data_IF_902374607830
#
_entry.id   IF_902374607830
#
_cell.length_a   1.000
_cell.length_b   1.000
_cell.length_c   1.000
_cell.angle_alpha   90.00
_cell.angle_beta   90.00
_cell.angle_gamma   90.00
#
_symmetry.space_group_name_H-M   'P 1'
#
loop_
_entity.id
_entity.type
_entity.pdbx_description
1 polymer ?
#
# COMPACT_ATOMS: atom_id res chain seq x y z
N UNK A 1 -4.03 14.18 -8.99
CA UNK A 1 -5.14 13.64 -8.17
C UNK A 1 -4.68 12.16 -7.81
N UNK A 2 -4.39 11.77 -8.17
CA UNK A 2 -3.92 10.18 -7.83
C UNK A 2 -2.90 10.03 -6.44
N UNK A 3 -2.00 11.32 -6.22
CA UNK A 3 -1.50 11.23 -4.75
C UNK A 3 -2.27 11.65 -4.01
N UNK A 4 -3.56 12.58 -3.79
CA UNK A 4 -4.28 12.91 -2.86
C UNK A 4 -5.28 11.27 -2.74
N UNK A 5 -5.17 10.85 -3.55
CA UNK A 5 -6.16 9.18 -3.02
C UNK A 5 -5.83 8.59 -2.26
N UNK A 6 -4.14 8.50 -2.42
CA UNK A 6 -3.01 8.02 -1.53
C UNK A 6 -2.64 8.35 -0.48
N UNK A 7 -2.28 9.39 -0.27
CA UNK A 7 -2.39 10.59 0.92
C UNK A 7 -2.85 10.31 1.81
N UNK A 8 -4.81 11.13 0.93
CA UNK A 8 -5.58 10.46 2.42
C UNK A 8 -5.70 8.74 2.36
N UNK A 9 -5.06 8.25 4.00
CA UNK A 9 -4.61 6.89 4.03
C UNK A 9 -5.88 6.20 4.67
N UNK A 10 -7.06 6.62 5.15
CA UNK A 10 -8.37 6.47 5.25
C UNK A 10 -8.84 5.82 4.20
N UNK A 11 -8.44 6.11 2.65
CA UNK A 11 -9.30 5.80 1.54
C UNK A 11 -8.48 4.36 1.23
N UNK A 12 -7.50 4.00 1.51
CA UNK A 12 -6.44 2.75 0.75
C UNK A 12 -7.26 1.62 1.21
N UNK A 13 -8.46 1.12 1.98
CA UNK A 13 -9.15 0.04 2.17
C UNK A 13 -9.91 -0.03 0.42
N UNK A 14 -10.13 1.02 -0.10
CA UNK A 14 -10.37 0.96 -1.31
C UNK A 14 -9.74 0.78 -2.67
N UNK A 15 -8.82 1.25 -2.19
CA UNK A 15 -7.48 1.15 -3.13
C UNK A 15 -6.46 -0.30 -3.12
N UNK A 16 -6.72 -0.33 -2.01
CA UNK A 16 -6.11 -2.11 -1.59
C UNK A 16 -6.57 -2.84 -1.21
N UNK A 17 -7.05 -3.94 -1.01
CA UNK A 17 -8.05 -5.17 -0.67
C UNK A 17 -8.20 -5.90 0.30
N UNK A 18 -6.82 -5.84 0.53
CA UNK A 18 -5.91 -6.80 1.71
C UNK A 18 -5.94 -5.69 3.09
N UNK A 19 -6.24 -4.70 2.76
CA UNK A 19 -6.07 -3.96 4.02
C UNK A 19 -7.91 -3.34 4.26
N UNK A 20 -8.01 -3.59 5.48
CA UNK A 20 -9.39 -3.51 5.81
C UNK A 20 -9.84 -2.53 6.57
N UNK A 21 -8.74 -1.86 7.20
CA UNK A 21 -9.18 -0.69 7.77
C UNK A 21 -7.42 0.33 7.92
N UNK A 22 -7.84 1.96 7.64
CA UNK A 22 -6.20 2.35 8.24
C UNK A 22 -6.77 3.63 8.87
N UNK A 23 -6.61 4.18 9.83
CA UNK A 23 -6.67 4.88 10.91
C UNK A 23 -5.84 6.37 10.57
N UNK A 24 -6.41 7.10 10.71
CA UNK A 24 -5.67 8.30 10.86
C UNK A 24 -5.37 8.64 12.65
N UNK A 25 -4.18 8.41 12.90
CA UNK A 25 -4.09 9.28 14.74
C UNK A 25 -3.50 11.22 14.38
N UNK A 26 -3.20 11.48 13.47
CA UNK A 26 -2.34 12.12 13.64
C UNK A 26 -1.05 12.32 13.74
N UNK A 27 -0.04 13.73 13.49
CA UNK A 27 1.63 13.59 13.57
C UNK A 27 2.07 12.56 12.93
N UNK A 28 1.59 12.16 11.29
CA UNK A 28 1.74 10.75 10.77
C UNK A 28 1.66 9.91 11.11
N UNK A 29 1.22 9.60 12.34
CA UNK A 29 0.83 7.94 13.13
C UNK A 29 -0.56 7.10 12.51
N UNK A 30 -0.35 6.31 11.81
CA UNK A 30 -1.53 5.57 11.77
C UNK A 30 -1.60 4.07 12.60
N UNK A 31 -3.31 3.13 12.72
CA UNK A 31 -3.23 2.15 12.56
C UNK A 31 -3.83 1.73 11.66
N UNK A 32 -3.11 0.22 11.38
CA UNK A 32 -3.70 -0.62 9.98
C UNK A 32 -3.68 -1.84 10.43
N UNK A 33 -5.18 -2.21 9.80
CA UNK A 33 -5.83 -3.60 9.79
C UNK A 33 -5.84 -4.17 8.40
N UNK A 34 -5.27 -5.73 8.28
CA UNK A 34 -4.94 -5.84 7.20
C UNK A 34 -5.49 -7.08 7.04
N UNK A 35 -5.82 -7.80 5.92
CA UNK A 35 -6.40 -9.87 5.85
C UNK A 35 -4.57 -10.35 5.47
N UNK A 36 -4.21 -11.12 6.79
CA UNK A 36 -3.05 -11.53 6.27
C UNK A 36 -3.75 -13.27 6.00
N UNK A 37 -2.51 -14.13 5.92
CA UNK A 37 -2.70 -15.12 5.26
C UNK A 37 -3.49 -16.35 6.12
N UNK A 38 -3.76 -16.66 5.35
CA UNK A 38 -5.11 -18.17 6.22
C UNK A 38 -6.41 -17.40 7.32
N UNK A 39 -6.42 -16.58 6.54
CA UNK A 39 -7.88 -15.58 7.26
C UNK A 39 -7.64 -15.23 8.21
N UNK A 40 -6.04 -14.94 8.94
CA UNK A 40 -5.67 -14.14 9.62
C UNK A 40 -5.66 -12.52 9.92
N UNK A 41 -5.96 -11.84 10.63
CA UNK A 41 -6.25 -10.47 10.68
C UNK A 41 -4.53 -9.95 11.10
N UNK A 42 -4.27 -9.26 10.92
CA UNK A 42 -2.82 -8.61 11.22
C UNK A 42 -3.21 -7.34 11.29
N UNK A 43 -2.31 -6.04 12.87
CA UNK A 43 -2.70 -5.00 13.11
C UNK A 43 -1.07 -4.94 13.29
N UNK A 44 -1.32 -3.48 13.57
CA UNK A 44 0.61 -2.82 13.47
C UNK A 44 -0.27 -1.00 13.45
N UNK A 45 0.63 -0.02 14.56
CA UNK A 45 0.80 0.95 14.46
C UNK A 45 1.69 1.55 13.48
N UNK A 46 1.92 2.29 12.74
CA UNK A 46 2.90 2.62 11.70
C UNK A 46 3.12 4.32 11.61
N UNK A 47 4.33 5.05 11.30
CA UNK A 47 4.73 6.59 11.62
C UNK A 47 5.24 6.79 9.39
N UNK A 48 4.38 7.91 9.42
CA UNK A 48 5.05 8.68 7.82
C UNK A 48 6.34 8.81 7.54
N UNK A 49 7.19 8.02 6.81
CA UNK A 49 8.87 8.44 6.96
C UNK A 49 8.55 9.26 5.77
N UNK A 50 8.29 9.29 4.62
CA UNK A 50 8.31 10.83 3.67
C UNK A 50 6.65 10.90 3.41
N UNK A 51 6.85 12.39 2.84
CA UNK A 51 5.63 12.56 2.31
C UNK A 51 6.05 13.68 1.29
N UNK A 52 6.26 13.59 0.11
CA UNK A 52 6.73 14.25 -0.68
C UNK A 52 5.89 14.44 -2.01
N UNK A 53 5.26 15.41 -2.00
CA UNK A 53 3.76 15.71 -3.11
C UNK A 53 3.95 15.61 -4.41
N UNK A 54 3.40 14.40 -5.04
CA UNK A 54 3.14 13.38 -6.37
C UNK A 54 4.33 12.82 -6.14
N UNK A 55 5.13 12.63 -5.19
CA UNK A 55 6.63 11.97 -5.76
C UNK A 55 6.88 10.89 -4.71
N UNK A 56 6.74 10.95 -3.45
CA UNK A 56 6.75 9.20 -2.63
C UNK A 56 5.49 9.78 -1.26
N UNK A 57 5.01 8.50 -0.91
CA UNK A 57 4.64 8.83 0.30
C UNK A 57 5.71 7.53 1.15
N UNK A 58 5.52 7.29 2.07
CA UNK A 58 6.54 6.19 2.71
C UNK A 58 5.79 5.83 4.53
N UNK A 59 5.69 5.36 4.89
CA UNK A 59 5.69 4.07 6.10
C UNK A 59 6.39 3.72 6.57
N UNK A 60 6.95 3.35 8.12
CA UNK A 60 7.31 2.35 8.28
C UNK A 60 6.47 1.90 9.72
N UNK A 61 6.17 0.75 9.96
CA UNK A 61 5.55 0.01 11.62
C UNK A 61 6.90 0.44 12.80
N UNK A 62 5.80 0.53 13.68
CA UNK A 62 6.45 1.17 15.29
C UNK A 62 5.82 0.40 15.76
N UNK A 63 6.61 0.28 17.24
CA UNK A 63 6.87 -0.75 18.41
C UNK A 63 6.70 -2.09 17.93
N UNK A 64 6.89 -3.12 19.20
CA UNK A 64 6.35 -4.21 19.15
C UNK A 64 5.61 -4.39 18.26
N UNK A 65 5.76 -5.00 16.93
CA UNK A 65 4.58 -5.79 15.88
C UNK A 65 4.71 -6.97 15.49
N UNK A 66 3.65 -7.69 15.46
CA UNK A 66 3.88 -9.36 14.99
C UNK A 66 3.66 -9.01 13.33
N UNK A 67 4.11 -8.28 12.85
CA UNK A 67 4.60 -7.71 11.67
C UNK A 67 5.25 -6.52 11.14
N UNK A 68 6.53 -6.66 11.87
CA UNK A 68 6.88 -5.36 10.78
C UNK A 68 7.36 -5.41 9.14
N UNK A 69 7.30 -3.87 9.19
CA UNK A 69 7.06 -3.84 7.50
C UNK A 69 7.32 -2.01 7.27
N UNK A 70 7.72 -1.95 5.94
CA UNK A 70 8.22 -0.95 5.66
C UNK A 70 7.28 -0.83 4.36
N UNK A 71 7.03 0.18 4.05
CA UNK A 71 6.09 0.57 2.83
C UNK A 71 6.58 1.73 1.92
N UNK A 72 5.63 1.95 0.59
CA UNK A 72 6.27 3.19 -0.29
C UNK A 72 5.65 2.97 -1.53
N UNK A 73 4.95 4.00 -1.84
CA UNK A 73 4.29 4.17 -2.87
C UNK A 73 4.99 5.51 -3.89
N UNK A 74 5.43 5.62 -4.75
CA UNK A 74 6.30 5.92 -5.64
C UNK A 74 4.99 6.86 -6.82
N UNK A 75 5.22 7.95 -6.99
CA UNK A 75 4.56 8.57 -7.75
C UNK A 75 5.37 9.27 -9.20
N UNK A 76 5.37 8.87 -10.32
CA UNK A 76 5.61 9.41 -11.83
C UNK A 76 4.68 9.41 -12.69
N UNK A 77 4.99 10.88 -13.14
CA UNK A 77 4.97 11.35 -14.20
C UNK A 77 4.83 10.48 -15.30
N UNK A 78 4.06 9.87 -16.56
CA UNK A 78 4.38 9.40 -17.96
C UNK A 78 5.44 10.39 -19.13
N UNK A 79 6.09 9.24 -19.81
CA UNK A 79 6.86 10.38 -20.87
C UNK A 79 6.22 11.55 -21.27
N UNK A 80 4.76 11.32 -22.06
CA UNK A 80 3.93 12.39 -22.00
C UNK A 80 3.11 13.28 -21.71
N UNK A 81 3.60 12.93 -20.12
CA UNK A 81 3.01 13.99 -18.76
C UNK A 81 1.72 13.90 -18.73
N UNK A 82 0.49 13.05 -19.35
CA UNK A 82 -0.42 12.99 -19.69
C UNK A 82 -1.13 11.74 -18.26
N UNK A 83 -0.23 11.08 -17.50
CA UNK A 83 -0.57 9.96 -16.72
C UNK A 83 0.55 10.46 -15.59
N UNK A 84 -0.20 9.18 -14.38
CA UNK A 84 0.73 9.00 -13.82
C UNK A 84 1.54 7.55 -13.71
N UNK A 85 2.50 6.77 -13.47
CA UNK A 85 2.62 5.74 -12.77
C UNK A 85 2.89 5.76 -11.56
N UNK A 86 2.27 4.72 -10.60
CA UNK A 86 2.21 4.66 -9.48
C UNK A 86 2.84 3.09 -9.50
N UNK A 87 4.07 3.22 -8.50
CA UNK A 87 5.10 1.95 -8.07
C UNK A 87 4.37 1.80 -6.90
N UNK A 88 4.19 0.41 -6.00
CA UNK A 88 4.14 0.36 -4.78
C UNK A 88 5.46 -0.82 -4.21
N UNK A 89 5.76 -0.55 -3.05
CA UNK A 89 7.21 -1.20 -2.49
C UNK A 89 6.27 -1.72 -1.04
N UNK A 90 5.81 -2.67 -0.71
CA UNK A 90 6.29 -3.36 0.82
C UNK A 90 7.23 -4.32 0.95
N UNK A 91 7.99 -3.88 2.03
CA UNK A 91 8.97 -4.99 2.91
C UNK A 91 8.74 -4.62 4.39
N UNK A 92 8.56 -6.82 4.56
CA UNK A 92 8.01 -7.02 5.49
C UNK A 92 8.82 -8.25 5.70
N UNK A 93 9.30 -8.81 7.21
CA UNK A 93 9.60 -10.11 7.56
C UNK A 93 8.32 -10.85 7.63
N UNK A 94 8.39 -12.41 6.75
CA UNK A 94 7.13 -13.24 6.62
C UNK A 94 7.65 -14.15 8.17
N UNK A 95 6.92 -14.64 8.85
CA UNK A 95 6.79 -15.06 10.12
C UNK A 95 7.40 -16.74 10.00
N UNK A 96 8.71 -17.14 10.46
CA UNK A 96 9.16 -18.65 9.97
C UNK A 96 10.59 -18.38 10.02
N UNK A 97 11.38 -17.45 9.23
CA UNK A 97 12.12 -17.35 9.38
C UNK A 97 12.77 -18.25 7.99
N UNK A 98 14.27 -18.23 7.45
CA UNK A 98 14.84 -18.97 6.65
C UNK A 98 14.74 -20.69 6.43
N UNK A 99 13.75 -21.15 7.29
CA UNK A 99 13.15 -22.65 7.78
C UNK A 99 12.12 -22.65 7.07
N UNK A 100 11.12 -21.72 6.84
CA UNK A 100 10.12 -21.02 6.01
C UNK A 100 10.10 -20.57 4.34
N UNK A 101 11.12 -20.83 4.35
CA UNK A 101 11.65 -19.59 2.64
C UNK A 101 11.10 -20.10 1.71
N UNK A 102 10.86 -21.12 1.11
CA UNK A 102 9.94 -21.51 0.59
C UNK A 102 8.22 -20.71 0.17
N UNK A 103 7.36 -21.56 1.37
CA UNK A 103 6.27 -20.63 1.88
C UNK A 103 6.72 -19.38 1.85
N UNK A 104 7.42 -19.27 2.02
CA UNK A 104 7.08 -17.29 2.57
C UNK A 104 7.04 -16.75 0.94
N UNK A 105 8.41 -17.01 -0.15
CA UNK A 105 8.23 -16.95 -1.41
C UNK A 105 7.06 -17.02 -1.69
N UNK A 106 6.53 -18.23 -1.84
CA UNK A 106 4.61 -18.22 -2.48
C UNK A 106 3.72 -17.15 -1.94
N UNK A 107 3.55 -17.01 -0.60
CA UNK A 107 3.18 -15.76 0.32
C UNK A 107 3.01 -14.70 -0.39
N UNK A 108 4.70 -14.10 -0.42
CA UNK A 108 5.09 -12.80 -1.18
C UNK A 108 4.78 -12.85 -2.72
N UNK A 109 4.78 -13.53 -3.25
CA UNK A 109 4.57 -13.90 -4.77
C UNK A 109 2.53 -13.51 -4.96
N UNK A 110 2.19 -14.61 -3.91
CA UNK A 110 0.59 -13.88 -4.03
C UNK A 110 0.11 -12.28 -3.43
N UNK A 111 0.98 -12.53 -2.71
CA UNK A 111 0.97 -10.64 -2.22
C UNK A 111 1.27 -9.53 -3.22
N UNK A 112 2.20 -10.11 -3.84
CA UNK A 112 2.36 -8.71 -5.01
C UNK A 112 1.62 -9.21 -6.16
N UNK A 113 0.62 -10.40 -6.94
CA UNK A 113 0.31 -10.34 -7.32
C UNK A 113 -1.18 -9.48 -7.42
N UNK A 114 -1.86 -9.53 -5.84
CA UNK A 114 -2.73 -8.81 -5.06
C UNK A 114 -2.80 -7.67 -5.21
N UNK A 115 -1.28 -6.61 -5.00
CA UNK A 115 -1.27 -5.37 -5.13
C UNK A 115 -1.07 -4.95 -6.72
N UNK A 116 -0.96 -5.99 -7.63
CA UNK A 116 -0.55 -5.31 -8.44
C UNK A 116 -2.39 -6.12 -9.52
N UNK A 117 -3.29 -6.40 -8.74
CA UNK A 117 -4.55 -6.37 -9.64
C UNK A 117 -5.22 -5.56 -8.95
N UNK A 118 -5.24 -5.43 -7.44
CA UNK A 118 -5.44 -3.88 -6.95
C UNK A 118 -5.29 -2.52 -7.62
N UNK A 119 -3.76 -2.43 -7.94
CA UNK A 119 -3.62 -0.96 -8.66
C UNK A 119 -4.14 -1.17 -10.25
N UNK A 120 -4.36 -2.35 -10.45
CA UNK A 120 -5.58 -2.47 -12.02
C UNK A 120 -6.47 -1.73 -12.03
N UNK A 121 -7.49 -2.72 -11.12
CA UNK A 121 -8.94 -2.14 -10.76
C UNK A 121 -8.82 -0.32 -10.20
N UNK A 122 -7.96 0.05 -9.43
CA UNK A 122 -7.89 1.53 -8.81
C UNK A 122 -7.85 2.07 -10.08
N UNK A 123 -6.69 1.76 -11.50
CA UNK A 123 -6.47 2.56 -12.41
C UNK A 123 -7.63 2.60 -13.23
N UNK A 124 -8.40 1.56 -13.47
CA UNK A 124 -9.66 1.81 -14.18
C UNK A 124 -10.86 2.41 -13.94
N UNK A 125 -10.55 2.40 -12.62
CA UNK A 125 -11.99 3.44 -11.46
C UNK A 125 -11.50 5.08 -11.57
N UNK A 126 -9.87 5.21 -11.54
CA UNK A 126 -9.52 6.60 -11.87
C UNK A 126 -9.81 7.15 -13.10
N UNK A 127 -9.41 6.28 -14.01
CA UNK A 127 -9.82 7.04 -15.80
C UNK A 127 -11.13 6.74 -15.67
N UNK A 128 -11.83 6.16 -15.63
CA UNK A 128 -13.58 6.30 -15.60
C UNK A 128 -14.12 7.82 -14.98
N UNK A 129 -13.64 7.65 -13.80
CA UNK A 129 -14.04 8.87 -12.97
C UNK A 129 -13.62 10.11 -13.51
N UNK A 130 -12.07 10.20 -14.23
CA UNK A 130 -11.31 11.83 -14.93
C UNK A 130 -12.35 12.06 -15.94
N UNK A 131 -13.47 13.03 -16.60
CA UNK A 131 -14.12 13.50 -17.56
C UNK A 131 -13.34 13.70 -18.28
N UNK A 132 -14.02 13.01 -19.73
CA UNK A 132 -12.90 13.65 -20.92
C UNK A 132 -12.81 14.81 -21.18
N UNK A 133 -11.99 15.55 -21.29
CA UNK A 133 -11.50 16.97 -21.69
C UNK A 133 -12.51 17.00 -22.98
N UNK A 134 -13.35 18.00 -23.53
CA UNK A 134 -14.24 17.97 -24.45
C UNK A 134 -13.85 19.66 -25.17
#
# INVERSE_FOLDING_TARGET
>A
QVYRDWHDIENLPRILSNVISVRDHGDGRSRWVVAGPLGRTVTWEAEAINDDANRVLSWRSVGKTAAPNVGAVHFHATPDARGSEVRVRIEYDPPGGPAGAAVARLLGSAASEQVASDLRRFKVHVEASTPAET
#
